data_IF_120236566191
#
_entry.id   IF_120236566191
#
_cell.length_a   1.000
_cell.length_b   1.000
_cell.length_c   1.000
_cell.angle_alpha   90.00
_cell.angle_beta   90.00
_cell.angle_gamma   90.00
#
_symmetry.space_group_name_H-M   'P 1'
#
loop_
_entity.id
_entity.type
_entity.pdbx_description
1 polymer ?
#
# COMPACT_ATOMS: atom_id res chain seq x y z
N UNK A 1 -14.22 -15.50 2.11
CA UNK A 1 -14.31 -14.19 1.77
C UNK A 1 -12.89 -13.81 2.31
N UNK A 2 -12.42 -12.75 1.59
CA UNK A 2 -11.01 -12.74 2.44
C UNK A 2 -10.69 -11.26 2.62
N UNK A 3 -11.22 -10.86 3.59
CA UNK A 3 -11.22 -9.19 4.17
C UNK A 3 -10.46 -9.19 5.46
N UNK A 4 -9.36 -10.68 5.30
CA UNK A 4 -8.80 -10.93 6.88
C UNK A 4 -7.83 -11.65 6.36
N UNK A 5 -6.67 -11.12 7.07
CA UNK A 5 -4.83 -11.26 6.81
C UNK A 5 -4.22 -11.83 8.46
N UNK A 6 -3.40 -12.81 7.43
CA UNK A 6 -2.57 -12.93 9.15
C UNK A 6 -2.60 -13.83 10.07
N UNK A 7 -1.55 -15.18 10.81
CA UNK A 7 -1.72 -15.79 11.59
C UNK A 7 -1.57 -15.17 13.09
N UNK A 8 -0.33 -14.41 12.76
CA UNK A 8 0.09 -14.46 14.31
C UNK A 8 -0.48 -12.87 14.71
N UNK A 9 -0.51 -11.94 13.42
CA UNK A 9 -1.53 -10.81 12.95
C UNK A 9 -2.72 -10.55 12.53
N UNK A 10 -3.93 -11.11 13.53
CA UNK A 10 -4.94 -10.68 12.27
C UNK A 10 -5.19 -9.21 12.12
N UNK A 11 -5.46 -9.19 11.16
CA UNK A 11 -6.05 -7.57 10.16
C UNK A 11 -7.28 -8.27 9.64
N UNK A 12 -8.56 -7.66 10.12
CA UNK A 12 -9.79 -7.51 9.04
C UNK A 12 -9.95 -6.28 8.41
N UNK A 13 -10.15 -6.48 7.10
CA UNK A 13 -11.34 -4.75 7.55
C UNK A 13 -12.21 -5.33 6.57
N UNK A 14 -13.26 -3.69 6.99
CA UNK A 14 -14.33 -4.03 6.92
C UNK A 14 -15.15 -2.34 6.56
N UNK A 15 -16.58 -2.68 5.86
CA UNK A 15 -17.05 -0.81 5.46
C UNK A 15 -17.13 -1.07 3.74
N UNK A 16 -17.60 0.29 3.46
CA UNK A 16 -17.79 0.50 2.32
C UNK A 16 -17.73 1.88 2.66
N UNK A 17 -17.29 2.38 0.52
CA UNK A 17 -17.38 3.77 0.55
C UNK A 17 -17.84 4.83 0.46
N UNK A 18 -19.52 4.25 0.53
CA UNK A 18 -20.60 5.01 0.72
C UNK A 18 -21.37 4.67 1.95
N UNK A 19 -20.84 3.51 2.70
CA UNK A 19 -21.58 3.44 4.12
C UNK A 19 -21.39 4.33 4.94
N UNK A 20 -21.25 4.26 6.46
CA UNK A 20 -21.52 4.95 7.61
C UNK A 20 -20.23 5.22 7.72
N UNK A 21 -19.09 4.08 7.58
CA UNK A 21 -17.92 4.02 8.43
C UNK A 21 -17.24 2.75 7.42
N UNK A 22 -15.75 2.83 7.38
CA UNK A 22 -15.02 1.38 7.24
C UNK A 22 -14.32 1.57 8.38
N UNK A 23 -13.78 0.66 8.42
CA UNK A 23 -13.03 -0.04 10.07
C UNK A 23 -12.16 -1.13 9.36
N UNK A 24 -11.29 -1.07 10.74
CA UNK A 24 -10.55 -2.29 10.89
C UNK A 24 -10.36 -2.82 12.36
N UNK A 25 -10.19 -4.19 12.24
CA UNK A 25 -9.94 -5.03 13.68
C UNK A 25 -8.49 -5.44 13.66
N UNK A 26 -7.41 -5.52 14.35
CA UNK A 26 -6.12 -6.08 14.49
C UNK A 26 -6.00 -6.80 16.24
N UNK A 27 -5.84 -7.66 15.69
CA UNK A 27 -6.19 -8.79 16.75
C UNK A 27 -4.68 -9.62 16.82
N UNK A 28 -3.65 -9.73 17.96
CA UNK A 28 -2.21 -10.38 18.19
C UNK A 28 -1.25 -9.18 18.45
N UNK A 29 -1.61 -7.92 18.45
CA UNK A 29 -0.80 -6.83 18.81
C UNK A 29 -0.08 -6.58 20.12
N UNK A 30 0.85 -6.71 20.28
CA UNK A 30 1.67 -6.47 21.36
C UNK A 30 0.69 -5.15 22.70
N UNK A 31 0.91 -6.06 23.63
CA UNK A 31 0.30 -4.92 25.17
C UNK A 31 1.25 -3.96 25.55
N UNK A 32 0.62 -2.77 26.01
CA UNK A 32 1.32 -1.59 26.71
C UNK A 32 2.23 -0.50 25.55
N UNK A 33 1.96 -1.07 24.32
CA UNK A 33 3.00 0.36 23.54
C UNK A 33 1.62 1.25 24.00
N UNK A 34 2.69 2.47 24.10
CA UNK A 34 1.96 4.05 24.12
C UNK A 34 1.86 4.25 22.49
N UNK A 35 0.60 4.95 21.82
CA UNK A 35 0.34 5.03 20.73
C UNK A 35 0.89 6.40 20.30
N UNK A 36 1.64 6.83 19.44
CA UNK A 36 1.91 8.03 19.17
C UNK A 36 0.62 8.81 17.99
N UNK A 37 0.02 9.63 18.78
CA UNK A 37 -1.73 10.12 18.17
C UNK A 37 -1.45 10.97 16.89
N UNK A 38 -0.38 11.57 17.20
CA UNK A 38 0.05 12.76 15.95
C UNK A 38 0.96 12.37 14.54
N UNK A 39 1.60 11.20 15.41
CA UNK A 39 2.19 10.42 14.04
C UNK A 39 1.92 9.49 13.04
N UNK A 40 0.47 9.10 14.46
CA UNK A 40 -0.67 8.60 13.05
C UNK A 40 -1.53 8.90 12.56
N UNK A 41 -1.76 10.55 12.63
CA UNK A 41 -2.41 11.03 12.22
C UNK A 41 -1.95 11.68 11.00
N UNK A 42 -0.87 11.87 10.84
CA UNK A 42 0.07 12.32 9.82
C UNK A 42 0.01 11.52 8.78
N UNK A 43 0.08 9.94 9.15
CA UNK A 43 0.39 8.80 8.17
C UNK A 43 -1.10 9.14 7.63
N UNK A 44 -2.28 8.91 8.10
CA UNK A 44 -3.72 8.98 8.04
C UNK A 44 -3.87 10.06 7.21
N UNK A 45 -3.13 11.29 6.94
CA UNK A 45 -2.96 13.04 6.07
C UNK A 45 -2.54 12.21 5.19
N UNK A 46 -1.39 11.72 4.92
CA UNK A 46 -0.82 11.72 3.69
C UNK A 46 -1.93 10.85 3.13
N UNK A 47 -2.79 9.87 2.87
CA UNK A 47 -3.73 9.46 2.39
C UNK A 47 -4.56 9.75 1.97
N UNK A 48 -5.41 11.13 2.95
CA UNK A 48 -6.59 11.41 2.66
C UNK A 48 -5.72 12.15 1.17
N UNK A 49 -7.57 12.33 0.73
CA UNK A 49 -7.37 13.18 -0.64
C UNK A 49 -7.70 14.66 -0.68
N UNK A 50 -7.26 15.28 -1.16
CA UNK A 50 -7.57 16.87 -1.20
C UNK A 50 -6.17 17.66 -0.64
N UNK A 51 -5.06 17.05 -1.00
CA UNK A 51 -3.77 17.44 -0.85
C UNK A 51 -2.74 18.55 -1.92
N UNK A 52 -3.71 18.55 -3.10
CA UNK A 52 -2.74 19.27 -4.18
C UNK A 52 -4.08 19.35 -4.90
N UNK A 53 -3.37 20.13 -6.35
CA UNK A 53 -4.15 20.00 -7.77
C UNK A 53 -4.29 18.70 -8.65
N UNK A 54 -3.13 17.60 -7.92
CA UNK A 54 -3.08 16.50 -8.39
C UNK A 54 -4.08 15.08 -8.11
N UNK A 55 -4.85 15.67 -6.78
CA UNK A 55 -5.83 14.92 -6.47
C UNK A 55 -7.16 15.25 -5.99
N UNK A 56 -8.38 14.27 -6.16
CA UNK A 56 -9.97 14.71 -5.87
C UNK A 56 -9.94 15.93 -4.91
N UNK A 57 -10.81 16.94 -5.06
CA UNK A 57 -10.88 18.04 -4.40
C UNK A 57 -12.40 17.49 -3.14
N UNK A 58 -12.35 16.22 -2.87
CA UNK A 58 -12.73 15.39 -1.71
C UNK A 58 -11.83 15.70 -0.36
N UNK A 59 -12.56 16.20 0.73
CA UNK A 59 -11.81 16.39 2.00
C UNK A 59 -12.80 15.22 2.84
N UNK A 60 -11.89 14.53 3.58
CA UNK A 60 -12.05 13.54 4.50
C UNK A 60 -11.05 14.04 5.51
N UNK A 61 -11.69 13.99 6.92
CA UNK A 61 -10.43 14.11 7.93
C UNK A 61 -9.51 13.16 8.45
N UNK A 62 -9.98 11.64 7.65
CA UNK A 62 -10.05 10.31 8.16
C UNK A 62 -9.54 10.22 9.75
N UNK A 63 -10.12 10.60 10.85
CA UNK A 63 -9.97 10.64 12.06
C UNK A 63 -10.01 9.82 12.73
N UNK A 64 -9.45 8.56 12.72
CA UNK A 64 -10.03 7.15 14.02
C UNK A 64 -10.86 7.01 15.04
N UNK A 65 -11.66 6.32 15.30
CA UNK A 65 -12.42 6.36 16.39
C UNK A 65 -12.01 5.10 16.92
N UNK A 66 -11.10 4.84 18.30
CA UNK A 66 -10.71 3.38 18.61
C UNK A 66 -11.96 2.95 19.67
N UNK A 67 -12.86 1.61 19.48
CA UNK A 67 -13.93 1.15 20.24
C UNK A 67 -13.49 0.50 20.74
N UNK A 68 -11.83 -0.64 20.75
CA UNK A 68 -11.26 -1.16 21.52
C UNK A 68 -10.05 -1.92 21.60
N UNK A 69 -9.39 -2.08 22.52
CA UNK A 69 -7.82 -2.20 22.09
C UNK A 69 -6.86 -1.43 22.47
N UNK A 70 -7.41 -0.10 22.93
CA UNK A 70 -6.53 0.55 24.03
C UNK A 70 -7.65 1.87 25.17
N UNK A 71 -6.55 2.01 25.89
CA UNK A 71 -6.71 2.01 27.09
C UNK A 71 -5.98 3.27 27.53
N UNK A 72 -6.61 4.84 27.67
CA UNK A 72 -5.58 5.94 27.91
C UNK A 72 -4.10 5.58 27.17
N UNK A 73 -4.02 5.85 25.83
CA UNK A 73 -3.49 5.77 24.85
C UNK A 73 -2.21 4.88 25.06
N UNK A 74 -2.62 3.69 25.16
CA UNK A 74 -2.19 2.17 25.42
C UNK A 74 -2.61 1.37 24.71
N UNK A 75 -1.99 0.34 23.89
CA UNK A 75 -2.58 -0.89 23.49
C UNK A 75 -2.76 -1.71 25.07
N UNK A 76 -3.76 -2.59 24.68
CA UNK A 76 -3.91 -3.74 26.14
C UNK A 76 -3.90 -4.88 25.71
N UNK A 77 -3.56 -5.46 24.27
CA UNK A 77 -3.05 -6.49 23.84
C UNK A 77 -4.27 -7.98 23.89
N UNK A 78 -5.73 -6.78 23.75
CA UNK A 78 -6.79 -7.38 22.59
C UNK A 78 -6.91 -6.75 21.78
N UNK A 79 -8.01 -7.17 20.78
CA UNK A 79 -8.31 -6.78 19.63
C UNK A 79 -8.46 -5.63 19.86
N UNK A 80 -7.97 -4.89 18.61
CA UNK A 80 -7.94 -3.11 18.66
C UNK A 80 -9.06 -3.21 17.18
N UNK A 81 -10.02 -2.42 18.05
CA UNK A 81 -11.04 -2.24 17.05
C UNK A 81 -10.96 -0.34 16.50
N UNK A 82 -11.30 -0.19 15.47
CA UNK A 82 -11.26 1.60 15.00
C UNK A 82 -12.13 1.78 13.94
N UNK A 83 -13.07 2.67 13.92
CA UNK A 83 -13.85 3.49 12.83
C UNK A 83 -13.33 4.49 12.15
N UNK A 84 -13.48 4.98 10.92
CA UNK A 84 -13.48 6.25 10.32
C UNK A 84 -14.56 6.31 9.31
N UNK A 85 -15.30 7.49 9.97
CA UNK A 85 -16.45 7.93 9.88
C UNK A 85 -16.46 8.90 8.12
N UNK A 86 -17.36 8.38 7.44
CA UNK A 86 -17.91 8.85 5.87
C UNK A 86 -18.51 10.39 6.29
N UNK A 87 -17.65 11.10 5.89
CA UNK A 87 -18.69 12.76 6.18
C UNK A 87 -18.64 12.86 5.04
N UNK A 88 -18.28 12.60 4.00
CA UNK A 88 -18.48 13.63 2.26
C UNK A 88 -18.98 12.61 1.41
N UNK A 89 -19.86 12.12 1.53
CA UNK A 89 -20.36 10.59 0.48
C UNK A 89 -21.38 11.46 -0.27
N UNK A 90 -22.00 11.54 -1.81
CA UNK A 90 -22.71 11.83 -2.58
C UNK A 90 -23.58 10.53 -3.05
N UNK A 91 -24.27 9.66 -2.73
CA UNK A 91 -24.64 8.86 -3.01
C UNK A 91 -26.06 9.05 -4.18
N UNK A 92 -26.40 10.36 -4.49
CA UNK A 92 -26.87 10.64 -5.40
C UNK A 92 -26.38 10.83 -6.97
N UNK A 93 -25.19 10.43 -6.67
CA UNK A 93 -24.54 10.50 -8.10
C UNK A 93 -24.45 9.08 -9.11
N UNK A 94 -25.45 7.84 -8.10
CA UNK A 94 -25.21 7.16 -8.86
C UNK A 94 -25.76 6.12 -8.92
N UNK A 95 -27.04 6.62 -9.20
CA UNK A 95 -28.34 5.71 -10.01
C UNK A 95 -28.63 4.34 -8.51
N UNK A 96 -29.92 3.61 -9.41
CA UNK A 96 -30.41 3.00 -8.63
C UNK A 96 -29.67 1.27 -9.01
N UNK A 97 -28.29 1.15 -9.69
CA UNK A 97 -28.09 -0.05 -9.36
C UNK A 97 -26.87 0.08 -10.59
N UNK A 98 -26.03 -0.62 -10.93
CA UNK A 98 -24.44 -1.10 -12.07
C UNK A 98 -25.16 -1.24 -13.22
N UNK A 99 -25.43 -0.51 -14.04
CA UNK A 99 -25.94 -0.62 -15.23
C UNK A 99 -24.89 -0.74 -16.59
N UNK A 100 -24.08 0.75 -16.81
CA UNK A 100 -22.99 0.80 -17.36
C UNK A 100 -21.65 0.44 -16.77
N UNK A 101 -20.84 -0.76 -17.12
CA UNK A 101 -19.86 -1.26 -15.94
C UNK A 101 -18.73 -0.43 -16.83
N UNK A 102 -17.99 0.11 -15.66
CA UNK A 102 -16.59 1.11 -16.01
C UNK A 102 -15.70 0.20 -16.63
N UNK A 103 -15.15 0.75 -17.63
CA UNK A 103 -14.13 -0.01 -18.08
C UNK A 103 -12.54 -0.10 -16.39
N UNK A 104 -12.08 -1.14 -16.42
CA UNK A 104 -11.09 -1.50 -16.00
C UNK A 104 -11.78 -1.19 -14.51
N UNK A 105 -12.27 -1.10 -13.72
CA UNK A 105 -13.20 -1.22 -12.49
C UNK A 105 -13.64 -2.41 -12.20
N UNK A 106 -13.67 -2.73 -11.11
CA UNK A 106 -14.42 -4.03 -10.73
C UNK A 106 -16.22 -4.40 -10.50
N UNK A 107 -16.36 -2.90 -11.57
CA UNK A 107 -18.10 -3.02 -11.60
C UNK A 107 -18.59 -4.23 -11.78
N UNK A 108 -18.21 -4.63 -13.04
CA UNK A 108 -18.64 -5.72 -13.34
C UNK A 108 -18.24 -6.83 -12.57
N UNK A 109 -17.18 -7.33 -12.36
CA UNK A 109 -16.41 -8.48 -11.39
C UNK A 109 -16.83 -8.47 -10.13
N UNK A 110 -17.18 -7.43 -9.72
CA UNK A 110 -17.88 -7.02 -8.21
C UNK A 110 -19.15 -7.89 -8.49
N UNK A 111 -20.05 -7.15 -9.23
CA UNK A 111 -21.37 -7.67 -9.79
C UNK A 111 -21.91 -9.27 -9.72
N UNK A 112 -20.96 -10.09 -11.14
CA UNK A 112 -21.03 -10.77 -11.09
C UNK A 112 -20.19 -11.80 -9.47
N UNK A 113 -19.78 -11.49 -9.02
CA UNK A 113 -18.75 -11.86 -7.74
C UNK A 113 -20.16 -12.34 -6.97
N UNK A 114 -20.92 -11.10 -6.60
CA UNK A 114 -21.88 -11.01 -5.32
C UNK A 114 -23.51 -10.94 -5.90
N UNK A 115 -23.18 -11.51 -6.93
CA UNK A 115 -24.60 -11.95 -7.65
C UNK A 115 -25.62 -10.68 -7.90
N UNK A 116 -25.26 -9.68 -7.79
CA UNK A 116 -25.79 -7.99 -7.68
C UNK A 116 -26.52 -7.52 -6.57
N UNK A 117 -25.88 -7.96 -5.32
CA UNK A 117 -25.94 -7.91 -3.79
C UNK A 117 -24.53 -6.83 -3.34
N UNK A 118 -23.99 -6.31 -3.81
CA UNK A 118 -22.85 -5.60 -3.33
C UNK A 118 -23.56 -4.26 -3.50
N UNK A 119 -22.98 -3.12 -2.56
CA UNK A 119 -22.63 -2.37 -2.11
C UNK A 119 -21.91 -1.17 -3.83
N UNK A 120 -22.60 -1.02 -4.86
CA UNK A 120 -21.91 -0.57 -5.88
C UNK A 120 -21.94 1.24 -5.66
N UNK A 121 -22.27 2.05 -5.14
CA UNK A 121 -21.82 3.40 -4.08
C UNK A 121 -20.71 3.66 -4.25
N UNK A 122 -20.25 4.59 -4.97
CA UNK A 122 -18.63 5.09 -5.06
C UNK A 122 -17.44 3.68 -5.43
N UNK A 123 -17.91 2.24 -5.94
CA UNK A 123 -17.27 1.65 -5.77
C UNK A 123 -16.95 0.41 -4.94
N UNK A 124 -17.67 0.69 -3.94
CA UNK A 124 -18.41 -0.09 -2.87
C UNK A 124 -17.20 -0.72 -1.77
N UNK A 125 -16.83 -1.71 -1.68
CA UNK A 125 -15.97 -2.45 -1.11
C UNK A 125 -14.64 -2.59 -1.88
N UNK A 126 -14.44 -2.50 -3.31
CA UNK A 126 -13.57 -1.96 -4.54
C UNK A 126 -12.69 -0.72 -4.25
N UNK A 127 -13.22 0.21 -3.57
CA UNK A 127 -12.96 2.12 -3.75
C UNK A 127 -11.52 1.92 -3.02
N UNK A 128 -10.48 2.57 -3.32
CA UNK A 128 -9.47 3.17 -2.95
C UNK A 128 -9.70 3.57 -0.97
N UNK A 129 -10.89 3.91 -1.13
CA UNK A 129 -10.96 4.93 0.50
C UNK A 129 -10.96 3.53 1.61
N UNK A 130 -11.21 2.46 1.10
CA UNK A 130 -11.15 1.47 2.35
C UNK A 130 -9.18 1.29 2.93
N UNK A 131 -8.56 2.21 2.02
CA UNK A 131 -6.97 1.58 1.97
C UNK A 131 -6.44 3.12 3.57
N UNK A 132 -7.91 3.19 3.96
CA UNK A 132 -7.74 4.34 4.89
C UNK A 132 -7.62 3.43 6.53
N UNK A 133 -8.19 2.57 6.48
CA UNK A 133 -8.20 1.33 7.50
C UNK A 133 -6.79 0.73 7.33
N UNK A 134 -5.87 0.22 5.90
CA UNK A 134 -5.19 -0.12 6.20
C UNK A 134 -3.75 0.11 6.45
N UNK A 135 -3.91 1.86 6.09
CA UNK A 135 -3.00 2.45 6.49
C UNK A 135 -2.97 2.98 7.85
N UNK A 136 -3.96 3.23 8.65
CA UNK A 136 -4.46 2.73 10.39
C UNK A 136 -3.63 1.66 10.75
N UNK A 137 -4.38 0.59 10.37
CA UNK A 137 -3.17 -0.44 11.18
C UNK A 137 -1.86 -0.61 10.57
N UNK A 138 -0.94 -0.51 9.69
CA UNK A 138 0.11 -0.63 9.26
C UNK A 138 1.01 0.88 10.10
N UNK A 139 0.15 2.31 10.53
CA UNK A 139 0.85 3.23 11.47
C UNK A 139 1.23 2.55 12.68
N UNK A 140 0.23 1.57 13.36
CA UNK A 140 0.08 1.23 14.51
C UNK A 140 1.33 0.06 14.61
N UNK A 141 1.88 -0.70 13.23
CA UNK A 141 2.18 -1.66 13.32
C UNK A 141 4.10 -1.04 13.06
N UNK A 142 3.69 0.26 12.06
CA UNK A 142 5.25 1.31 12.02
C UNK A 142 5.50 1.45 13.28
N UNK A 143 4.77 2.20 14.02
CA UNK A 143 5.25 2.60 15.53
C UNK A 143 5.68 1.36 15.90
N UNK A 144 5.08 0.65 16.55
CA UNK A 144 5.93 -1.32 17.22
C UNK A 144 7.32 -1.57 16.35
N UNK A 145 7.70 -1.39 15.17
CA UNK A 145 8.73 -1.74 14.79
C UNK A 145 9.79 -0.46 14.25
N UNK A 146 9.49 0.61 14.68
CA UNK A 146 10.13 1.79 14.84
C UNK A 146 11.18 1.81 16.05
N UNK A 147 10.19 1.04 17.16
CA UNK A 147 10.81 0.85 18.81
C UNK A 147 11.72 -0.54 18.65
N UNK A 148 11.72 -1.52 17.48
CA UNK A 148 12.69 -2.53 17.32
C UNK A 148 13.76 -1.97 16.47
N UNK A 149 14.01 -0.78 15.88
CA UNK A 149 15.02 -0.35 15.09
C UNK A 149 14.48 -0.13 13.26
N UNK A 150 13.64 -0.82 13.33
CA UNK A 150 13.13 -1.18 11.47
C UNK A 150 12.35 0.39 11.51
N UNK A 151 13.23 0.95 10.23
CA UNK A 151 12.58 1.88 9.37
C UNK A 151 11.53 1.57 7.88
N UNK A 152 10.77 2.27 7.77
CA UNK A 152 9.97 2.26 6.25
C UNK A 152 10.36 3.18 5.60
N UNK A 153 10.49 3.25 4.07
CA UNK A 153 10.25 4.17 3.41
C UNK A 153 9.64 4.08 1.85
N UNK A 154 9.05 4.39 1.05
CA UNK A 154 8.56 4.58 -0.46
C UNK A 154 8.97 5.34 -1.07
N UNK A 155 9.33 5.48 -2.22
CA UNK A 155 9.19 6.53 -3.15
C UNK A 155 8.82 6.28 -4.40
N UNK A 156 8.23 6.99 -5.42
CA UNK A 156 7.87 7.02 -6.79
C UNK A 156 9.04 6.91 -7.62
N UNK A 157 9.25 5.70 -7.97
CA UNK A 157 10.21 5.38 -8.74
C UNK A 157 10.43 5.94 -10.16
N UNK A 158 8.83 5.56 -10.69
CA UNK A 158 8.28 5.97 -12.38
C UNK A 158 7.19 6.59 -11.80
N UNK A 159 6.53 7.74 -12.71
CA UNK A 159 5.64 8.26 -13.29
C UNK A 159 5.47 8.39 -14.65
N UNK A 160 4.77 7.73 -15.04
CA UNK A 160 4.32 7.95 -16.49
C UNK A 160 6.15 7.48 -16.96
N UNK A 161 6.28 8.11 -17.95
CA UNK A 161 7.77 7.85 -18.25
C UNK A 161 8.81 8.71 -17.66
N UNK A 162 8.74 9.11 -16.94
CA UNK A 162 9.98 9.98 -16.00
C UNK A 162 10.14 8.90 -14.55
N UNK A 163 11.66 8.82 -14.76
CA UNK A 163 12.06 8.03 -14.00
C UNK A 163 12.99 8.35 -12.54
N UNK A 164 13.22 8.09 -11.55
CA UNK A 164 13.92 7.76 -10.59
C UNK A 164 15.19 7.13 -10.29
N UNK A 165 16.07 7.62 -9.73
CA UNK A 165 17.06 6.26 -8.93
C UNK A 165 16.54 5.57 -8.22
N UNK A 166 16.76 4.30 -8.14
CA UNK A 166 16.35 3.11 -6.94
C UNK A 166 16.86 3.39 -5.47
N UNK A 167 17.13 2.82 -4.58
CA UNK A 167 17.22 2.33 -3.03
C UNK A 167 17.97 0.91 -3.84
N UNK A 168 18.31 0.62 -4.97
CA UNK A 168 19.37 -0.66 -5.54
C UNK A 168 20.45 0.33 -5.28
N UNK A 169 20.31 1.46 -6.29
CA UNK A 169 21.78 2.46 -5.73
C UNK A 169 22.46 2.59 -4.62
N UNK A 170 23.84 2.17 -4.74
CA UNK A 170 24.76 2.01 -3.90
C UNK A 170 25.13 3.26 -3.24
N UNK A 171 24.44 4.75 -3.42
CA UNK A 171 24.55 5.50 -2.85
C UNK A 171 22.94 5.99 -2.47
N UNK A 172 22.52 5.29 -1.81
CA UNK A 172 20.68 5.58 -2.16
C UNK A 172 20.89 5.64 0.03
N UNK A 173 21.51 6.95 0.35
CA UNK A 173 21.44 6.80 1.48
C UNK A 173 19.86 7.50 1.88
N UNK A 174 18.78 6.87 1.84
CA UNK A 174 17.22 7.25 2.40
C UNK A 174 17.28 7.93 3.06
N UNK A 175 17.11 9.61 3.19
CA UNK A 175 16.57 10.35 4.39
C UNK A 175 14.87 9.94 4.83
N UNK A 176 14.77 9.22 5.56
CA UNK A 176 13.34 8.29 6.20
C UNK A 176 12.09 9.67 5.84
N UNK A 177 12.66 10.65 6.88
CA UNK A 177 11.96 11.94 7.43
C UNK A 177 12.00 12.95 5.78
N UNK A 178 12.96 12.95 5.16
CA UNK A 178 12.60 14.02 4.00
C UNK A 178 11.38 13.52 3.40
N UNK A 179 11.56 11.91 2.71
CA UNK A 179 10.31 11.64 1.82
C UNK A 179 9.37 11.62 2.56
N UNK A 180 9.13 11.09 3.69
CA UNK A 180 7.86 10.94 4.21
C UNK A 180 7.09 12.81 4.35
N UNK A 181 8.01 13.90 4.70
CA UNK A 181 7.62 15.05 4.15
C UNK A 181 7.02 15.97 2.50
N UNK A 182 7.46 14.73 1.90
CA UNK A 182 7.19 15.29 0.42
C UNK A 182 5.99 14.61 -0.08
N UNK A 183 5.37 15.60 -0.60
CA UNK A 183 3.61 15.48 -1.38
C UNK A 183 4.20 14.23 -2.59
N UNK A 184 5.52 14.42 -3.70
CA UNK A 184 5.60 13.50 -4.07
C UNK A 184 7.08 13.05 -4.24
N UNK A 185 6.95 11.85 -3.24
CA UNK A 185 8.60 11.63 -2.60
C UNK A 185 9.60 11.35 -3.93
N UNK A 186 10.44 11.58 -3.93
CA UNK A 186 11.63 10.99 -4.74
C UNK A 186 12.88 11.17 -4.22
N UNK A 187 14.01 10.67 -4.93
CA UNK A 187 15.41 10.38 -4.27
C UNK A 187 15.76 11.58 -4.95
N UNK A 188 15.62 12.12 -6.57
CA UNK A 188 16.21 12.75 -7.30
C UNK A 188 15.70 13.93 -7.12
N UNK A 189 16.46 15.07 -6.57
CA UNK A 189 16.07 16.84 -6.38
C UNK A 189 15.48 17.04 -7.69
N UNK A 190 14.82 17.94 -7.59
CA UNK A 190 13.82 18.67 -8.52
C UNK A 190 12.77 17.79 -9.46
N UNK A 191 12.73 16.33 -9.74
CA UNK A 191 12.67 15.49 -10.17
C UNK A 191 10.51 15.53 -10.04
N UNK A 192 10.27 15.48 -9.00
CA UNK A 192 8.41 15.82 -8.78
C UNK A 192 8.48 16.85 -8.91
N UNK A 193 8.78 18.15 -9.74
CA UNK A 193 8.38 19.06 -10.32
C UNK A 193 7.81 18.54 -12.12
N UNK A 194 8.93 17.50 -12.59
CA UNK A 194 8.14 16.53 -13.88
C UNK A 194 7.15 15.79 -13.76
N UNK A 195 7.66 14.96 -12.52
CA UNK A 195 6.54 14.30 -12.42
C UNK A 195 5.10 14.81 -12.26
N UNK A 196 4.89 16.06 -11.26
CA UNK A 196 3.80 16.60 -11.57
C UNK A 196 3.37 17.12 -12.92
N UNK A 197 3.66 17.85 -13.65
CA UNK A 197 4.07 18.81 -14.76
C UNK A 197 3.33 17.17 -16.04
N UNK A 198 3.46 16.00 -15.39
CA UNK A 198 3.08 14.76 -16.23
C UNK A 198 1.98 14.06 -16.07
N UNK A 199 1.23 14.50 -14.54
CA UNK A 199 0.11 14.17 -14.04
C UNK A 199 -0.92 15.50 -14.58
N UNK A 200 -0.29 16.74 -14.58
CA UNK A 200 -1.39 17.58 -14.77
C UNK A 200 -1.52 17.91 -16.57
N UNK A 201 -0.32 17.37 -17.12
CA UNK A 201 -0.48 16.99 -18.32
C UNK A 201 -1.94 15.88 -18.63
N UNK A 202 -1.90 14.80 -17.99
CA UNK A 202 -2.66 13.66 -18.32
C UNK A 202 -4.11 14.72 -17.68
N UNK A 203 -4.26 14.84 -16.50
CA UNK A 203 -5.42 15.60 -16.28
C UNK A 203 -6.13 16.78 -17.19
N UNK A 204 -5.49 17.50 -18.14
CA UNK A 204 -5.70 18.33 -19.23
C UNK A 204 -6.52 17.42 -20.44
N UNK A 205 -5.86 16.39 -20.56
CA UNK A 205 -6.35 15.70 -21.79
C UNK A 205 -7.15 14.71 -21.26
N UNK A 206 -7.88 14.82 -19.55
CA UNK A 206 -9.13 14.15 -19.43
C UNK A 206 -8.56 12.62 -19.13
N UNK A 207 -7.44 12.15 -19.00
CA UNK A 207 -6.57 11.30 -18.70
C UNK A 207 -6.33 10.59 -17.26
N UNK A 208 -5.31 9.35 -17.04
CA UNK A 208 -4.97 9.15 -15.89
C UNK A 208 -3.45 8.71 -16.23
N UNK A 209 -2.19 8.80 -15.59
CA UNK A 209 -1.17 8.65 -15.45
C UNK A 209 -1.21 7.16 -14.13
N UNK A 210 -0.43 6.32 -14.28
CA UNK A 210 0.29 5.17 -13.58
C UNK A 210 1.58 5.57 -13.22
N UNK A 211 1.91 4.19 -12.31
CA UNK A 211 3.97 4.23 -12.41
C UNK A 211 4.25 3.36 -11.39
N UNK A 212 5.04 3.27 -10.88
CA UNK A 212 5.97 2.39 -9.84
C UNK A 212 6.70 2.74 -8.77
N UNK A 213 6.08 2.55 -7.30
CA UNK A 213 6.82 2.92 -6.54
C UNK A 213 7.41 1.84 -5.73
N UNK A 214 8.85 2.22 -5.18
CA UNK A 214 10.00 1.49 -4.58
C UNK A 214 9.81 1.68 -3.24
N UNK A 215 9.91 0.63 -2.09
CA UNK A 215 10.12 0.80 -0.84
C UNK A 215 10.94 -0.30 -0.21
N UNK A 216 11.76 0.54 0.32
CA UNK A 216 12.69 -0.15 1.72
C UNK A 216 12.08 -0.08 2.90
N UNK A 217 12.76 -1.53 3.64
CA UNK A 217 13.01 -1.79 4.86
C UNK A 217 14.07 -2.01 5.35
N UNK A 218 14.34 -1.08 6.07
CA UNK A 218 15.78 -1.35 7.05
C UNK A 218 16.22 -1.73 8.29
N UNK A 219 17.22 -2.08 8.81
CA UNK A 219 17.10 -2.63 10.77
C UNK A 219 16.20 -4.16 10.32
N UNK A 220 15.98 -4.68 9.73
CA UNK A 220 15.22 -6.06 9.44
C UNK A 220 16.37 -6.97 10.58
N UNK A 221 16.58 -7.99 11.40
CA UNK A 221 17.46 -9.38 11.38
C UNK A 221 17.25 -10.39 10.50
N UNK A 222 18.23 -10.73 10.13
CA UNK A 222 18.64 -11.93 8.99
C UNK A 222 17.34 -12.82 9.97
N UNK A 223 16.69 -13.70 9.52
CA UNK A 223 16.48 -14.87 9.44
C UNK A 223 14.12 -14.57 10.06
N UNK A 224 13.99 -13.68 9.25
CA UNK A 224 12.35 -13.41 8.97
C UNK A 224 11.97 -14.06 8.06
N UNK A 225 11.15 -14.94 7.53
CA UNK A 225 10.52 -15.59 6.92
C UNK A 225 11.09 -17.14 6.95
N UNK A 226 9.29 -17.60 6.36
CA UNK A 226 9.67 -19.01 6.05
C UNK A 226 9.53 -19.78 5.09
N UNK A 227 10.32 -20.62 4.11
CA UNK A 227 10.00 -20.94 3.16
C UNK A 227 8.43 -22.56 3.28
N UNK A 228 7.69 -22.93 2.39
CA UNK A 228 7.55 -21.96 1.27
C UNK A 228 6.62 -20.81 1.10
N UNK A 229 5.74 -20.67 1.86
CA UNK A 229 4.29 -20.18 1.49
C UNK A 229 4.08 -18.89 2.38
N UNK A 230 4.94 -18.94 3.54
CA UNK A 230 5.10 -17.57 4.36
C UNK A 230 6.37 -17.08 3.97
N UNK A 231 7.31 -17.44 2.98
CA UNK A 231 8.46 -16.33 2.99
C UNK A 231 8.19 -14.94 2.82
N UNK A 232 8.81 -13.80 2.46
CA UNK A 232 8.86 -12.79 2.88
C UNK A 232 8.32 -12.07 1.20
N UNK A 233 8.97 -12.20 0.22
CA UNK A 233 8.67 -12.13 -0.91
C UNK A 233 6.68 -12.80 -0.61
N UNK A 234 6.30 -13.58 -0.63
CA UNK A 234 5.30 -14.20 -0.36
C UNK A 234 3.63 -13.37 0.21
N UNK A 235 4.44 -13.48 1.64
CA UNK A 235 4.11 -12.12 2.60
C UNK A 235 3.21 -11.18 1.80
N UNK A 236 4.46 -10.43 1.67
CA UNK A 236 4.13 -9.39 0.91
C UNK A 236 3.68 -9.16 -0.05
N UNK A 237 3.82 -10.07 -1.28
CA UNK A 237 3.06 -9.92 -2.41
C UNK A 237 1.87 -10.23 -2.13
N UNK A 238 1.54 -11.11 -1.16
CA UNK A 238 -0.25 -11.04 -0.69
C UNK A 238 -0.43 -9.75 -0.54
N UNK A 239 -0.06 -8.89 0.26
CA UNK A 239 -0.29 -7.54 1.06
C UNK A 239 -0.67 -6.72 0.12
N UNK A 240 0.61 -6.36 -1.18
CA UNK A 240 0.61 -5.65 -1.71
C UNK A 240 -0.66 -5.58 -3.07
N UNK A 241 -0.62 -7.05 -3.55
CA UNK A 241 -1.72 -7.37 -4.62
C UNK A 241 -3.29 -7.07 -4.01
N UNK A 242 -3.75 -7.16 -2.55
CA UNK A 242 -4.34 -6.77 -2.00
C UNK A 242 -4.73 -4.98 -2.28
N UNK A 243 -3.76 -4.20 -2.44
CA UNK A 243 -4.08 -2.60 -2.87
C UNK A 243 -4.63 -2.49 -4.01
N UNK A 244 -5.87 -1.51 -4.14
CA UNK A 244 -6.39 -1.14 -5.39
C UNK A 244 -5.23 -0.96 -6.51
N UNK A 245 -4.99 -1.60 -7.62
CA UNK A 245 -4.21 -0.68 -8.41
C UNK A 245 -2.78 -1.51 -8.70
N UNK A 246 -2.64 -2.06 -7.46
CA UNK A 246 -1.08 -2.89 -8.04
C UNK A 246 -1.38 -3.86 -8.96
N UNK A 247 -0.62 -4.13 -9.89
CA UNK A 247 -0.19 -4.94 -11.30
C UNK A 247 0.41 -6.08 -11.12
N UNK A 248 1.66 -5.35 -10.20
CA UNK A 248 2.99 -6.26 -10.46
C UNK A 248 3.72 -5.91 -8.97
N UNK A 249 4.57 -6.96 -8.58
CA UNK A 249 5.51 -6.78 -7.52
C UNK A 249 6.86 -7.52 -7.98
N UNK A 250 7.95 -6.83 -7.24
CA UNK A 250 9.39 -7.34 -7.84
C UNK A 250 10.35 -6.92 -6.73
N UNK A 251 10.75 -7.92 -6.54
CA UNK A 251 11.75 -7.86 -5.42
C UNK A 251 13.33 -7.88 -5.89
N UNK A 252 14.25 -6.89 -5.17
CA UNK A 252 15.26 -6.76 -5.69
C UNK A 252 15.89 -6.09 -7.18
N UNK A 253 16.52 -7.37 -7.67
CA UNK A 253 16.55 -6.87 -9.41
C UNK A 253 15.29 -7.14 -10.34
N UNK A 254 14.32 -8.37 -9.20
CA UNK A 254 13.32 -8.56 -10.01
C UNK A 254 13.42 -9.17 -11.45
N UNK A 255 12.50 -8.53 -12.34
CA UNK A 255 12.52 -8.95 -13.42
C UNK A 255 14.19 -9.01 -14.45
N UNK A 256 15.14 -8.08 -14.21
CA UNK A 256 16.17 -8.04 -14.55
C UNK A 256 17.16 -8.71 -14.09
N UNK A 257 16.93 -9.87 -13.16
CA UNK A 257 18.22 -11.24 -13.34
C UNK A 257 17.52 -12.00 -14.47
N UNK A 258 16.61 -11.78 -15.26
CA UNK A 258 16.74 -12.62 -16.32
C UNK A 258 17.41 -12.77 -17.41
N UNK A 259 18.15 -11.38 -17.13
CA UNK A 259 19.77 -10.73 -18.05
C UNK A 259 20.31 -10.57 -17.57
N UNK A 260 20.92 -11.12 -16.23
CA UNK A 260 22.34 -11.09 -15.70
C UNK A 260 22.65 -12.84 -15.70
N UNK A 261 24.07 -12.62 -15.44
CA UNK A 261 24.85 -14.10 -15.27
C UNK A 261 24.56 -14.13 -13.60
N UNK A 262 24.70 -15.31 -12.87
CA UNK A 262 24.83 -15.81 -12.24
C UNK A 262 26.14 -15.22 -11.16
N UNK A 263 26.95 -14.76 -11.58
CA UNK A 263 28.14 -14.33 -11.58
C UNK A 263 28.03 -12.54 -11.09
N UNK A 264 26.65 -12.02 -11.84
CA UNK A 264 26.83 -10.68 -11.61
C UNK A 264 25.47 -10.46 -10.44
N UNK A 265 24.53 -11.75 -10.52
CA UNK A 265 23.14 -11.74 -9.81
C UNK A 265 23.84 -11.83 -8.32
N UNK A 266 24.61 -12.96 -7.99
CA UNK A 266 25.04 -12.84 -6.46
C UNK A 266 25.73 -12.14 -5.86
N UNK A 267 25.33 -12.34 -4.41
CA UNK A 267 25.48 -11.03 -3.57
C UNK A 267 26.80 -11.32 -2.60
N UNK A 268 27.50 -11.24 -2.67
CA UNK A 268 28.90 -11.76 -1.75
C UNK A 268 28.73 -11.36 -0.58
N UNK A 269 28.96 -12.68 0.34
CA UNK A 269 28.29 -12.40 2.06
C UNK A 269 29.98 -11.80 2.18
N UNK A 270 30.22 -10.90 3.30
CA UNK A 270 31.38 -10.55 3.52
C UNK A 270 31.30 -10.39 5.36
N UNK A 271 32.25 -10.36 6.07
CA UNK A 271 32.09 -10.23 7.64
C UNK A 271 32.02 -8.64 8.22
N UNK A 272 31.56 -8.02 8.52
CA UNK A 272 31.94 -6.84 8.41
C UNK A 272 31.20 -6.25 10.25
N UNK A 273 32.35 -5.29 10.92
CA UNK A 273 32.34 -5.39 12.08
C UNK A 273 31.14 -6.87 13.20
N UNK A 274 31.94 -7.78 12.70
CA UNK A 274 31.51 -9.14 13.22
C UNK A 274 29.66 -9.37 12.92
N UNK A 275 29.29 -8.63 12.27
CA UNK A 275 28.05 -9.32 11.34
C UNK A 275 28.15 -9.24 10.22
N UNK A 276 27.27 -10.24 9.73
CA UNK A 276 27.73 -10.92 8.05
C UNK A 276 26.54 -9.59 7.55
N UNK A 277 27.40 -9.32 6.04
CA UNK A 277 26.83 -8.59 5.29
C UNK A 277 26.96 -9.00 3.68
N UNK A 278 26.22 -8.16 3.20
CA UNK A 278 26.68 -8.32 1.18
C UNK A 278 27.23 -7.34 1.26
N UNK A 279 27.95 -7.51 -0.22
CA UNK A 279 28.82 -6.36 -0.90
C UNK A 279 27.60 -5.65 -2.06
N UNK A 280 26.85 -6.48 -2.83
CA UNK A 280 25.80 -5.82 -3.12
C UNK A 280 24.44 -5.98 -2.57
N UNK A 281 23.11 -5.70 -3.27
CA UNK A 281 21.63 -6.10 -2.18
C UNK A 281 20.69 -6.20 -3.54
N UNK A 282 21.21 -7.07 -4.79
CA UNK A 282 20.32 -8.01 -5.88
C UNK A 282 19.54 -8.69 -5.67
N UNK A 283 19.36 -9.46 -4.52
CA UNK A 283 18.32 -10.12 -4.06
C UNK A 283 17.38 -9.32 -3.39
N UNK A 284 17.36 -8.34 -2.91
CA UNK A 284 16.47 -7.17 -2.18
C UNK A 284 16.39 -7.54 -0.58
N UNK A 285 17.20 -7.63 0.08
CA UNK A 285 17.20 -7.97 1.63
C UNK A 285 17.07 -9.79 1.92
N UNK A 286 16.70 -10.69 0.23
CA UNK A 286 16.55 -12.20 0.65
C UNK A 286 16.92 -13.21 0.49
N UNK A 287 17.05 -14.07 0.63
CA UNK A 287 17.65 -15.44 0.20
C UNK A 287 16.72 -16.31 0.55
N UNK A 288 16.07 -17.29 -0.19
CA UNK A 288 15.73 -18.22 0.00
C UNK A 288 14.48 -18.24 0.91
N UNK A 289 13.56 -16.78 0.68
CA UNK A 289 12.70 -16.35 1.09
C UNK A 289 12.96 -15.87 2.78
N UNK A 290 14.05 -15.54 3.19
CA UNK A 290 14.61 -15.31 4.61
C UNK A 290 15.05 -14.32 4.29
N UNK A 291 15.30 -13.01 5.00
CA UNK A 291 15.74 -12.03 5.55
C UNK A 291 16.71 -12.58 5.67
N UNK A 292 17.99 -11.45 4.83
CA UNK A 292 19.59 -11.69 5.22
C UNK A 292 20.18 -10.77 6.12
N UNK A 293 19.28 -9.57 6.70
CA UNK A 293 19.76 -8.49 7.44
C UNK A 293 20.25 -7.46 6.24
N UNK A 294 20.37 -7.32 5.01
CA UNK A 294 19.97 -6.24 4.20
C UNK A 294 18.92 -5.68 4.16
N UNK A 295 18.82 -4.40 3.70
CA UNK A 295 17.74 -3.60 3.15
C UNK A 295 16.78 -4.79 2.43
N UNK A 296 15.18 -4.86 3.01
CA UNK A 296 14.45 -5.47 2.06
C UNK A 296 14.15 -4.47 1.06
N UNK A 297 14.13 -4.56 -0.24
CA UNK A 297 13.73 -3.72 -1.51
C UNK A 297 12.87 -4.49 -1.90
N UNK A 298 11.70 -3.91 -2.11
CA UNK A 298 10.95 -4.07 -3.23
C UNK A 298 10.03 -3.13 -4.08
N UNK A 299 9.46 -3.81 -5.28
CA UNK A 299 8.46 -2.76 -6.07
C UNK A 299 6.82 -2.72 -6.46
N UNK A 300 6.34 -1.97 -6.62
CA UNK A 300 5.29 -2.45 -7.25
C UNK A 300 4.41 -1.74 -8.31
N UNK A 301 4.33 -2.09 -9.33
CA UNK A 301 3.60 -1.24 -10.45
C UNK A 301 1.86 -1.24 -10.12
N UNK A 302 1.59 0.31 -10.27
CA UNK A 302 0.15 0.45 -10.40
C UNK A 302 -0.19 0.96 -11.02
N UNK A 303 -1.12 0.93 -12.05
CA UNK A 303 -2.18 0.96 -13.17
C UNK A 303 -2.84 2.48 -12.78
N UNK A 304 -2.65 3.19 -14.17
CA UNK A 304 -3.41 4.63 -14.25
C UNK A 304 -4.96 4.09 -14.04
N UNK A 305 -5.97 5.73 -13.44
CA UNK A 305 -7.25 5.27 -12.54
C UNK A 305 -7.88 4.82 -13.45
N UNK A 306 -8.88 3.97 -13.83
CA UNK A 306 -9.59 3.40 -14.98
C UNK A 306 -11.15 4.84 -14.79
N UNK A 307 -10.94 5.69 -13.88
CA UNK A 307 -12.08 6.29 -13.93
C UNK A 307 -11.53 7.43 -14.47
N UNK A 308 -11.71 7.73 -15.81
CA UNK A 308 -11.43 8.86 -16.55
C UNK A 308 -12.19 9.96 -17.18
N UNK A 309 -12.35 11.09 -17.79
CA UNK A 309 -13.30 11.64 -18.01
C UNK A 309 -13.45 11.49 -19.79
N UNK A 310 -12.71 10.79 -20.11
CA UNK A 310 -12.92 10.66 -22.00
C UNK A 310 -13.99 9.09 -22.01
N UNK A 311 -14.58 9.68 -23.20
CA UNK A 311 -15.40 8.65 -23.78
C UNK A 311 -15.16 7.44 -24.08
N UNK A 312 -15.46 6.01 -23.22
CA UNK A 312 -15.15 4.93 -23.50
C UNK A 312 -16.01 3.83 -23.83
N UNK A 313 -16.03 2.67 -24.53
CA UNK A 313 -16.80 1.87 -24.86
C UNK A 313 -17.05 0.80 -23.54
N UNK A 314 -18.45 0.19 -22.90
CA UNK A 314 -18.37 -0.40 -22.48
C UNK A 314 -20.23 -1.22 -22.64
N UNK A 315 -20.26 -2.17 -21.68
CA UNK A 315 -21.84 -2.36 -21.88
C UNK A 315 -22.62 -2.10 -20.82
N UNK A 316 -24.02 -2.28 -21.41
CA UNK A 316 -25.34 -2.21 -20.66
C UNK A 316 -25.55 -3.40 -19.81
N UNK A 317 -25.59 -3.62 -18.39
CA UNK A 317 -26.11 -5.02 -18.14
C UNK A 317 -27.26 -5.50 -17.56
N UNK A 318 -28.15 -4.06 -18.41
CA UNK A 318 -29.55 -3.67 -17.93
C UNK A 318 -29.69 -4.61 -19.55
N UNK A 319 -29.22 -3.95 -20.60
CA UNK A 319 -29.70 -4.63 -22.28
C UNK A 319 -29.53 -5.30 -22.30
N UNK A 320 -28.05 -5.84 -22.34
CA UNK A 320 -27.18 -6.97 -22.43
C UNK A 320 -26.29 -6.35 -24.23
N UNK A 321 -26.15 -4.72 -24.45
CA UNK A 321 -25.86 -3.97 -25.65
C UNK A 321 -24.92 -3.33 -25.59
N UNK A 322 -23.75 -3.48 -26.14
CA UNK A 322 -22.68 -2.37 -26.31
C UNK A 322 -23.49 -1.06 -25.81
N UNK A 323 -22.75 -0.07 -25.08
CA UNK A 323 -22.76 0.98 -25.02
C UNK A 323 -21.36 2.17 -24.52
N UNK A 324 -21.55 3.50 -24.70
CA UNK A 324 -20.75 4.11 -24.77
C UNK A 324 -20.95 5.06 -23.12
N UNK A 325 -19.96 5.18 -22.47
CA UNK A 325 -19.67 6.08 -20.99
C UNK A 325 -19.06 6.87 -21.11
N UNK A 326 -19.39 7.96 -20.38
CA UNK A 326 -18.81 8.98 -20.12
C UNK A 326 -18.86 9.53 -18.19
N UNK A 327 -17.22 9.29 -17.81
CA UNK A 327 -17.29 9.65 -16.53
C UNK A 327 -17.22 10.70 -16.17
N UNK A 328 -18.43 11.28 -15.44
CA UNK A 328 -18.56 12.62 -14.52
C UNK A 328 -18.27 12.55 -13.21
N UNK A 329 -17.15 12.81 -12.88
CA UNK A 329 -16.89 12.85 -11.30
C UNK A 329 -15.06 13.50 -10.79
N UNK A 330 -14.97 13.82 -10.09
CA UNK A 330 -14.19 13.95 -9.22
C UNK A 330 -12.93 12.74 -9.09
N UNK A 331 -11.74 12.51 -9.71
CA UNK A 331 -11.41 11.12 -9.83
C UNK A 331 -9.72 11.65 -9.88
N UNK A 332 -8.75 11.04 -9.22
CA UNK A 332 -7.50 11.30 -9.50
C UNK A 332 -6.76 10.78 -10.32
N UNK A 333 -6.41 12.08 -11.21
CA UNK A 333 -4.87 11.65 -12.48
C UNK A 333 -4.31 11.06 -11.90
N UNK A 334 -3.58 10.66 -11.11
CA UNK A 334 -2.88 10.07 -10.20
C UNK A 334 -3.14 9.41 -8.72
N UNK A 335 -2.97 8.26 -8.48
CA UNK A 335 -2.99 7.95 -7.27
C UNK A 335 -1.78 7.37 -6.37
N UNK A 336 -0.48 7.50 -6.96
CA UNK A 336 0.34 7.12 -6.52
C UNK A 336 1.08 8.26 -5.30
N UNK A 337 0.77 9.44 -5.44
CA UNK A 337 0.93 10.25 -3.99
C UNK A 337 0.47 9.66 -2.78
N UNK A 338 -0.82 9.12 -3.31
CA UNK A 338 -1.68 8.78 -2.04
C UNK A 338 -1.34 6.88 -1.99
N UNK A 339 -1.05 6.29 -2.64
CA UNK A 339 -0.86 5.06 -2.90
C UNK A 339 0.99 4.39 -1.54
N UNK A 340 1.52 5.70 -1.91
CA UNK A 340 2.90 5.63 -0.73
C UNK A 340 2.48 5.42 0.04
N UNK A 341 1.80 6.04 1.22
CA UNK A 341 1.43 5.34 2.62
C UNK A 341 1.02 4.17 2.78
N UNK A 342 0.11 3.40 1.28
CA UNK A 342 -0.38 2.39 1.72
C UNK A 342 0.73 1.02 1.66
N UNK A 343 1.51 1.40 0.46
CA UNK A 343 2.69 0.29 0.53
C UNK A 343 3.55 0.26 1.40
N UNK A 344 3.90 1.67 2.35
CA UNK A 344 4.60 1.91 3.51
C UNK A 344 3.27 0.90 4.78
N UNK A 345 2.19 0.98 4.37
CA UNK A 345 1.51 0.55 5.33
C UNK A 345 1.10 -1.25 5.16
N UNK A 346 1.11 -1.70 4.61
CA UNK A 346 1.15 -3.17 4.13
C UNK A 346 2.83 -3.57 4.23
N UNK A 347 3.42 -3.15 4.04
CA UNK A 347 5.37 -3.50 4.35
C UNK A 347 5.19 -3.14 5.84
N UNK A 348 4.77 -2.50 6.79
CA UNK A 348 4.67 -2.45 8.20
C UNK A 348 3.84 -4.08 8.72
N UNK A 349 2.63 -4.20 8.00
CA UNK A 349 1.81 -5.24 8.58
C UNK A 349 2.51 -6.51 8.15
N UNK A 350 3.05 -6.51 7.05
CA UNK A 350 3.90 -8.44 6.73
C UNK A 350 5.33 -8.12 7.12
N UNK A 351 5.63 -7.31 7.89
CA UNK A 351 7.09 -7.21 8.70
C UNK A 351 6.29 -7.59 10.05
N UNK A 352 5.47 -7.10 10.30
CA UNK A 352 4.98 -7.31 11.80
C UNK A 352 4.34 -8.58 12.08
N UNK A 353 3.82 -9.30 11.13
CA UNK A 353 3.70 -10.99 10.94
C UNK A 353 4.14 -11.87 10.84
N UNK A 354 5.61 -11.59 10.42
CA UNK A 354 6.98 -12.32 10.11
C UNK A 354 7.51 -12.14 11.76
N UNK A 355 7.90 -11.03 12.04
CA UNK A 355 8.15 -10.52 13.30
C UNK A 355 7.76 -11.40 14.36
N UNK A 356 6.30 -11.61 14.37
CA UNK A 356 6.11 -12.07 15.18
C UNK A 356 6.26 -13.56 15.33
N UNK A 357 5.93 -14.21 13.97
CA UNK A 357 6.13 -15.74 13.68
C UNK A 357 7.00 -16.30 14.21
N UNK A 358 8.58 -15.37 13.95
CA UNK A 358 9.77 -15.59 14.02
C UNK A 358 9.71 -16.02 15.96
N UNK A 359 9.25 -14.82 16.66
CA UNK A 359 9.01 -14.83 17.66
C UNK A 359 8.34 -15.84 18.53
N UNK A 360 7.49 -16.47 17.65
CA UNK A 360 6.72 -18.19 18.51
C UNK A 360 7.69 -18.96 17.99
N UNK A 361 8.37 -18.42 17.16
CA UNK A 361 9.85 -20.37 16.93
C UNK A 361 10.33 -19.91 17.97
N UNK A 362 10.80 -19.18 18.10
CA UNK A 362 12.06 -18.79 19.19
C UNK A 362 11.62 -19.34 20.60
N UNK A 363 10.20 -19.16 21.02
CA UNK A 363 9.89 -19.36 22.40
C UNK A 363 10.05 -20.75 22.76
N UNK A 364 10.27 -21.73 21.96
CA UNK A 364 10.88 -23.06 22.06
C UNK A 364 12.45 -23.67 22.51
N UNK A 365 13.35 -22.44 22.53
CA UNK A 365 14.67 -22.88 22.54
C UNK A 365 14.94 -21.84 23.46
N UNK A 366 14.50 -21.29 24.75
CA UNK A 366 14.68 -20.69 25.79
C UNK A 366 15.06 -21.58 27.24
#
# INVERSE_FOLDING_TARGET
MSSAFGQYLKLSIFGQSHGEALGVTLDGFPAGMTIDMEQLLAEMARRAPGQSLMTTARKEPDAPEFLSGVLNGRTTGQPICAIIRNTNQRSKDYGDGVDLVRPGHADYTGHVRYFGFEDWRGGGSFSGRLTAGIVLAGALCSQYLVHQGVKIACHIQQLGDVRDASFLAADAAADYAFLKGMHLPVLTAGLNQQMEETVLAARDKQDSVGGVLECMVTGLPAGLGAPFFDSVESILSHLLFAIPAVKGVEFGEGFGFASMRGSQANDPFRMENGEVTTESNHSGGINGGITNGMPVIFRCAVRPTPSISQKQRTVSLRTGENADLEIHGRHDPCILPRAVPVVEAMAAIGMMELWKERAACLDGSK
#
